data_IF_413307072705
#
_entry.id   IF_413307072705
#
_cell.length_a   1.000
_cell.length_b   1.000
_cell.length_c   1.000
_cell.angle_alpha   90.00
_cell.angle_beta   90.00
_cell.angle_gamma   90.00
#
_symmetry.space_group_name_H-M   'P 1'
#
loop_
_entity.id
_entity.type
_entity.pdbx_description
1 polymer ?
#
# COMPACT_ATOMS: atom_id res chain seq x y z
N UNK A 1 -11.01 -24.38 -1.07
CA UNK A 1 -9.92 -24.49 -1.23
C UNK A 1 -9.44 -25.88 -0.34
N UNK A 2 -8.91 -26.91 -1.41
CA UNK A 2 -8.33 -28.46 -0.99
C UNK A 2 -6.88 -28.37 -0.73
N UNK A 3 -6.19 -28.59 0.48
CA UNK A 3 -5.02 -28.77 0.67
C UNK A 3 -4.10 -29.84 0.24
N UNK A 4 -3.06 -29.98 -0.12
CA UNK A 4 -1.90 -31.05 -0.41
C UNK A 4 -1.45 -31.28 0.82
N UNK A 5 -1.36 -32.55 0.76
CA UNK A 5 -1.28 -33.36 2.43
C UNK A 5 0.49 -32.80 2.82
N UNK A 6 1.57 -32.35 2.31
CA UNK A 6 2.55 -31.94 2.40
C UNK A 6 2.44 -30.81 3.36
N UNK A 7 1.88 -29.89 3.32
CA UNK A 7 2.08 -28.50 3.78
C UNK A 7 1.55 -29.18 5.71
N UNK A 8 0.71 -29.64 5.57
CA UNK A 8 0.40 -30.13 7.27
C UNK A 8 1.63 -31.37 7.74
N UNK A 9 2.72 -31.45 7.40
CA UNK A 9 3.87 -32.61 7.76
C UNK A 9 5.00 -31.45 8.55
N UNK A 10 4.72 -30.40 8.12
CA UNK A 10 5.84 -29.18 8.50
C UNK A 10 5.62 -29.23 10.65
N UNK A 11 6.83 -29.65 11.07
CA UNK A 11 6.33 -29.79 12.55
C UNK A 11 6.61 -27.97 13.08
N UNK A 12 5.60 -28.03 13.92
CA UNK A 12 5.05 -26.56 14.62
C UNK A 12 3.80 -26.24 13.68
N UNK A 13 3.35 -26.58 12.41
CA UNK A 13 2.17 -26.54 12.11
C UNK A 13 1.00 -26.14 12.78
N UNK A 14 -0.04 -25.27 13.02
CA UNK A 14 -0.95 -25.52 13.67
C UNK A 14 -2.58 -25.44 12.72
N UNK A 15 -2.30 -24.55 11.74
CA UNK A 15 -3.75 -24.66 10.82
C UNK A 15 -3.57 -23.22 9.87
N UNK A 16 -4.31 -23.08 8.78
CA UNK A 16 -4.78 -21.73 8.53
C UNK A 16 -5.88 -21.57 8.58
N UNK A 17 -5.75 -19.90 8.56
CA UNK A 17 -6.88 -19.22 8.65
C UNK A 17 -7.08 -18.48 6.78
N UNK A 18 -8.61 -18.71 6.33
CA UNK A 18 -8.14 -17.33 5.52
C UNK A 18 -9.25 -15.88 5.61
N UNK A 19 -8.24 -14.80 5.32
CA UNK A 19 -8.87 -13.58 5.77
C UNK A 19 -9.66 -13.00 4.22
N UNK A 20 -10.75 -12.77 4.68
CA UNK A 20 -11.31 -11.90 3.70
C UNK A 20 -10.80 -10.96 2.89
N UNK A 21 -10.94 -10.46 1.88
CA UNK A 21 -10.65 -9.67 1.00
C UNK A 21 -11.69 -8.24 1.67
N UNK A 22 -11.32 -7.61 1.90
CA UNK A 22 -11.96 -5.38 2.32
C UNK A 22 -13.13 -5.68 0.81
N UNK A 23 -14.53 -5.37 1.15
CA UNK A 23 -15.07 -5.07 -0.16
C UNK A 23 -14.82 -3.62 -0.75
N UNK A 24 -15.04 -3.94 -1.76
CA UNK A 24 -14.38 -2.09 -2.23
C UNK A 24 -12.95 -1.98 -2.28
N UNK A 25 -12.49 -0.63 -2.29
CA UNK A 25 -11.24 0.02 -2.25
C UNK A 25 -10.73 -0.41 -0.65
N UNK A 26 -9.58 -1.21 -0.48
CA UNK A 26 -9.55 -1.81 0.76
C UNK A 26 -8.62 -0.66 1.45
N UNK A 27 -8.63 0.91 0.91
CA UNK A 27 -7.63 1.54 1.75
C UNK A 27 -6.75 1.16 2.28
N UNK A 28 -6.60 1.14 3.92
CA UNK A 28 -5.19 1.26 4.58
C UNK A 28 -6.03 -0.64 5.48
N UNK A 29 -7.06 -1.17 4.40
CA UNK A 29 -7.54 -2.54 5.12
C UNK A 29 -6.70 -3.90 4.64
N UNK A 30 -6.81 -4.96 5.45
CA UNK A 30 -6.18 -6.23 4.70
C UNK A 30 -6.77 -6.54 3.53
N UNK A 31 -6.32 -6.98 2.06
CA UNK A 31 -6.70 -7.06 1.06
C UNK A 31 -6.75 -8.71 0.73
N UNK A 32 -6.96 -9.65 1.82
CA UNK A 32 -7.30 -10.70 1.78
C UNK A 32 -6.42 -11.53 1.58
N UNK A 33 -6.51 -13.25 2.35
CA UNK A 33 -5.46 -13.96 2.03
C UNK A 33 -5.63 -15.37 2.56
N UNK A 34 -4.70 -15.90 2.83
CA UNK A 34 -4.60 -17.01 3.58
C UNK A 34 -3.39 -17.01 4.97
N UNK A 35 -3.58 -16.99 5.80
CA UNK A 35 -2.64 -16.97 6.88
C UNK A 35 -2.19 -18.49 7.49
N UNK A 36 -1.20 -18.88 7.60
CA UNK A 36 -0.21 -20.15 8.08
C UNK A 36 0.03 -19.99 9.60
N UNK A 37 -0.55 -20.41 10.52
CA UNK A 37 -0.46 -20.50 11.78
C UNK A 37 0.53 -21.69 12.23
N UNK A 38 1.45 -21.30 12.71
CA UNK A 38 2.49 -21.97 13.31
C UNK A 38 2.72 -21.60 14.77
N UNK A 39 3.51 -22.40 15.47
CA UNK A 39 4.54 -22.31 16.91
C UNK A 39 5.98 -21.34 16.92
N UNK A 40 6.03 -21.23 15.06
CA UNK A 40 7.26 -20.69 14.90
C UNK A 40 7.43 -20.14 13.58
N UNK A 41 7.64 -18.76 12.79
CA UNK A 41 7.77 -17.94 12.22
C UNK A 41 8.56 -19.12 11.11
N UNK A 42 9.67 -19.45 11.57
CA UNK A 42 10.14 -20.67 10.56
C UNK A 42 9.02 -21.61 10.19
N UNK A 43 8.54 -22.40 10.69
CA UNK A 43 7.63 -23.35 10.23
C UNK A 43 6.22 -22.69 9.90
N UNK A 44 5.78 -21.59 9.61
CA UNK A 44 5.12 -20.87 8.94
C UNK A 44 5.30 -20.30 7.73
N UNK A 45 6.62 -19.87 7.52
CA UNK A 45 7.20 -19.60 5.97
C UNK A 45 7.31 -21.14 5.44
N UNK A 46 8.25 -21.86 6.21
CA UNK A 46 7.91 -23.06 5.06
C UNK A 46 7.00 -23.65 4.84
N UNK A 47 5.86 -23.75 5.27
CA UNK A 47 4.55 -24.35 5.55
C UNK A 47 4.02 -23.44 4.24
N UNK A 48 4.42 -22.11 4.11
CA UNK A 48 3.37 -20.99 3.37
C UNK A 48 4.09 -21.34 1.66
N UNK A 49 5.40 -21.69 1.89
CA UNK A 49 5.73 -21.90 0.63
C UNK A 49 5.52 -23.15 -0.05
N UNK A 50 4.89 -24.12 0.18
CA UNK A 50 4.74 -25.42 0.22
C UNK A 50 2.52 -25.47 -0.38
N UNK A 51 1.94 -24.83 0.08
CA UNK A 51 1.00 -24.13 -0.29
C UNK A 51 1.22 -23.77 -2.05
N UNK A 52 0.09 -24.65 -2.36
CA UNK A 52 -0.83 -24.77 -3.36
C UNK A 52 -2.41 -23.97 -3.20
N UNK A 53 -2.17 -22.87 -3.65
CA UNK A 53 -3.32 -22.19 -3.88
C UNK A 53 -3.73 -21.73 -5.38
N UNK A 54 -4.70 -21.86 -5.68
CA UNK A 54 -6.03 -21.50 -6.75
C UNK A 54 -6.56 -20.27 -6.60
N UNK A 55 -6.19 -19.57 -6.81
CA UNK A 55 -6.56 -18.11 -6.79
C UNK A 55 -7.36 -17.83 -7.72
N UNK A 56 -8.55 -16.54 -7.74
CA UNK A 56 -9.47 -15.83 -8.98
C UNK A 56 -8.28 -15.28 -9.93
N UNK A 57 -9.22 -15.67 -10.94
CA UNK A 57 -8.45 -14.15 -12.10
C UNK A 57 -9.21 -12.69 -11.60
N UNK A 58 -8.11 -11.43 -11.78
CA UNK A 58 -9.23 -10.08 -11.23
C UNK A 58 -9.95 -9.98 -12.60
N UNK A 59 -11.10 -9.20 -11.91
CA UNK A 59 -11.96 -8.62 -13.11
C UNK A 59 -11.54 -7.57 -13.83
N UNK A 60 -10.19 -7.09 -14.19
CA UNK A 60 -10.04 -6.25 -15.12
C UNK A 60 -8.22 -6.68 -14.86
N UNK A 61 -7.55 -6.39 -15.65
CA UNK A 61 -6.43 -6.50 -15.93
C UNK A 61 -6.14 -5.19 -16.61
N UNK A 62 -4.37 -4.62 -16.48
CA UNK A 62 -3.96 -3.40 -16.68
C UNK A 62 -2.41 -3.74 -16.88
N UNK A 63 -1.47 -3.73 -18.12
CA UNK A 63 -0.16 -3.64 -18.55
C UNK A 63 0.35 -2.16 -17.81
N UNK A 64 1.89 -2.15 -17.35
CA UNK A 64 2.25 -1.33 -17.47
C UNK A 64 2.60 0.13 -18.37
N UNK A 65 2.64 -0.85 -20.00
CA UNK A 65 2.62 -0.06 -21.39
C UNK A 65 1.14 1.00 -21.58
N UNK A 66 -0.22 0.50 -21.31
CA UNK A 66 -1.07 0.71 -21.38
C UNK A 66 -1.84 1.21 -19.93
N UNK A 67 -1.04 1.44 -18.58
CA UNK A 67 -1.04 2.55 -17.67
C UNK A 67 -0.43 3.64 -18.14
N UNK A 68 0.52 3.81 -18.67
CA UNK A 68 1.30 4.59 -18.69
C UNK A 68 1.13 5.99 -19.92
N UNK A 69 0.97 4.86 -20.99
CA UNK A 69 -0.07 5.47 -21.92
C UNK A 69 -0.77 6.26 -21.75
N UNK A 70 -2.16 5.61 -20.55
CA UNK A 70 -3.49 6.61 -20.20
C UNK A 70 -2.69 7.75 -19.17
N UNK A 71 -1.52 7.84 -18.54
CA UNK A 71 -1.26 8.76 -17.81
C UNK A 71 -0.54 9.91 -19.39
N UNK A 72 -0.16 9.47 -19.86
CA UNK A 72 0.72 10.63 -21.32
C UNK A 72 -0.30 11.38 -21.77
N UNK A 73 -1.71 10.30 -21.71
CA UNK A 73 -2.95 11.07 -22.79
C UNK A 73 -3.51 12.04 -21.61
N UNK A 74 -3.48 11.67 -20.16
CA UNK A 74 -4.14 12.50 -19.67
C UNK A 74 -3.70 13.84 -19.55
N UNK A 75 -2.29 14.21 -19.67
CA UNK A 75 -1.32 15.63 -19.23
C UNK A 75 -1.27 16.12 -20.21
N UNK A 76 -2.00 15.38 -21.33
CA UNK A 76 -2.01 16.40 -22.81
C UNK A 76 -3.57 16.89 -22.76
N UNK A 77 -4.60 16.92 -21.91
CA UNK A 77 -5.81 17.29 -22.08
C UNK A 77 -6.07 18.36 -21.00
N UNK A 78 -6.52 19.31 -21.25
CA UNK A 78 -7.03 20.22 -20.50
C UNK A 78 -7.34 19.67 -18.87
N UNK A 79 -7.19 20.21 -18.15
CA UNK A 79 -7.04 19.43 -16.54
C UNK A 79 -7.91 20.72 -15.59
N UNK A 80 -8.31 20.00 -14.28
CA UNK A 80 -8.66 20.91 -13.52
C UNK A 80 -7.27 21.90 -13.00
N UNK A 81 -7.53 23.19 -12.60
CA UNK A 81 -6.62 23.90 -12.17
C UNK A 81 -6.22 23.83 -10.47
N UNK A 82 -5.09 23.85 -10.06
CA UNK A 82 -4.93 23.73 -8.47
C UNK A 82 -3.83 25.02 -8.39
N UNK A 83 -3.61 25.36 -9.31
CA UNK A 83 -3.07 27.17 -9.01
C UNK A 83 -2.38 28.00 -10.45
N UNK A 84 -3.01 28.82 -10.44
CA UNK A 84 -2.83 30.12 -11.25
C UNK A 84 -2.45 31.48 -11.34
N UNK A 85 -1.36 31.73 -12.07
CA UNK A 85 -0.81 33.56 -12.04
C UNK A 85 -0.43 33.64 -13.23
N UNK A 86 -1.12 34.64 -13.57
CA UNK A 86 -1.13 35.59 -15.10
C UNK A 86 -1.99 34.69 -16.29
N UNK A 87 -1.44 34.68 -17.48
CA UNK A 87 -1.93 34.22 -18.40
C UNK A 87 -1.35 33.50 -19.44
N UNK A 88 -0.96 32.26 -18.98
CA UNK A 88 0.42 31.90 -19.64
C UNK A 88 -0.31 31.74 -21.19
N UNK A 89 -1.39 30.96 -21.33
CA UNK A 89 -2.18 30.37 -22.77
C UNK A 89 -2.20 31.37 -23.59
N UNK A 90 -2.56 32.82 -23.16
CA UNK A 90 -2.51 34.46 -24.10
C UNK A 90 -0.45 34.43 -24.26
N UNK A 91 0.24 34.21 -23.73
CA UNK A 91 1.45 34.23 -24.02
C UNK A 91 2.03 32.79 -25.14
N UNK A 92 1.61 31.83 -24.54
CA UNK A 92 1.42 30.40 -25.81
C UNK A 92 0.97 31.02 -27.29
N UNK A 93 0.11 31.43 -27.12
CA UNK A 93 -0.73 32.05 -28.49
C UNK A 93 0.15 32.76 -29.78
N UNK A 94 0.64 34.28 -28.50
CA UNK A 94 1.43 34.82 -29.04
C UNK A 94 2.89 34.72 -29.32
N UNK A 95 3.46 34.02 -28.55
CA UNK A 95 4.95 33.62 -28.59
C UNK A 95 5.54 32.47 -28.80
N UNK A 96 4.80 30.97 -28.91
CA UNK A 96 4.58 29.77 -28.81
C UNK A 96 5.25 29.41 -28.00
N UNK A 97 5.59 27.87 -27.79
CA UNK A 97 5.85 27.12 -26.93
C UNK A 97 7.37 27.08 -27.38
N UNK A 98 8.59 27.01 -26.51
CA UNK A 98 9.85 26.92 -26.84
C UNK A 98 10.38 25.62 -26.45
N UNK A 99 9.78 25.07 -25.42
CA UNK A 99 10.25 23.66 -24.75
C UNK A 99 9.10 23.32 -24.09
N UNK A 100 9.13 21.64 -24.45
CA UNK A 100 7.81 21.02 -24.22
C UNK A 100 8.39 19.61 -23.94
N UNK A 101 7.92 19.26 -22.58
CA UNK A 101 8.93 17.93 -22.35
C UNK A 101 7.38 16.77 -20.86
N UNK A 102 7.52 15.82 -21.40
CA UNK A 102 6.84 14.77 -20.75
C UNK A 102 7.81 14.25 -19.75
N UNK A 103 7.73 14.03 -18.49
CA UNK A 103 8.31 13.36 -17.78
C UNK A 103 7.42 12.48 -16.87
N UNK A 104 7.91 11.12 -16.49
CA UNK A 104 7.01 9.47 -15.94
C UNK A 104 7.67 9.52 -14.52
N UNK A 105 7.50 9.00 -13.79
CA UNK A 105 7.73 7.94 -12.48
C UNK A 105 7.17 6.71 -12.16
N UNK A 106 7.67 5.92 -12.56
CA UNK A 106 6.79 4.22 -12.07
C UNK A 106 6.37 4.20 -10.31
N UNK A 107 5.68 3.17 -10.55
CA UNK A 107 5.56 2.44 -9.00
C UNK A 107 7.04 2.45 -8.50
N UNK A 108 7.16 3.28 -7.30
CA UNK A 108 8.35 2.25 -6.92
C UNK A 108 7.79 1.76 -5.58
N UNK A 109 8.18 0.81 -4.73
CA UNK A 109 7.96 -0.09 -3.63
C UNK A 109 9.25 0.93 -2.43
N UNK A 110 8.56 1.12 -1.43
CA UNK A 110 9.49 1.65 -0.44
C UNK A 110 10.64 0.78 0.13
N UNK A 111 10.38 -0.71 0.01
CA UNK A 111 11.26 -1.44 0.21
C UNK A 111 11.80 -1.64 1.95
N UNK A 112 11.40 -1.07 2.37
CA UNK A 112 12.06 -0.91 3.89
C UNK A 112 13.08 -2.21 4.44
N UNK A 113 14.29 -2.05 5.01
CA UNK A 113 15.11 -3.61 5.73
C UNK A 113 14.22 -4.79 6.22
N UNK A 114 13.33 -3.67 7.21
CA UNK A 114 12.54 -4.50 7.61
C UNK A 114 11.07 -5.05 7.04
N UNK A 115 10.36 -5.94 7.09
CA UNK A 115 9.15 -6.03 6.33
C UNK A 115 8.26 -6.15 7.55
N UNK A 116 7.11 -5.90 7.27
CA UNK A 116 5.70 -5.21 8.32
C UNK A 116 5.89 -6.98 9.01
N UNK A 117 5.36 -6.41 10.33
CA UNK A 117 5.64 -7.28 11.75
C UNK A 117 4.68 -6.88 12.46
N UNK A 118 3.70 -7.22 13.01
CA UNK A 118 2.71 -7.04 14.35
C UNK A 118 2.57 -8.18 15.06
N UNK A 119 2.58 -7.96 16.34
CA UNK A 119 1.71 -8.96 17.37
C UNK A 119 0.93 -8.13 18.10
N UNK A 120 -0.44 -9.07 17.80
CA UNK A 120 -1.70 -8.52 18.30
C UNK A 120 -1.76 -9.34 19.70
N UNK A 121 -2.53 -8.96 20.57
CA UNK A 121 -3.63 -9.81 22.12
C UNK A 121 -4.90 -8.87 21.85
N UNK A 122 -5.60 -9.76 21.14
CA UNK A 122 -7.10 -9.17 21.38
C UNK A 122 -7.95 -9.66 22.49
N UNK A 123 -8.29 -9.02 23.88
CA UNK A 123 -9.40 -9.62 24.71
C UNK A 123 -10.71 -8.84 24.73
N UNK A 124 -11.40 -9.28 25.32
CA UNK A 124 -13.00 -8.98 25.49
C UNK A 124 -12.87 -7.71 25.33
N UNK A 125 -12.08 -6.95 26.83
CA UNK A 125 -12.65 -5.72 26.72
C UNK A 125 -10.96 -4.53 26.70
N UNK A 126 -9.92 -5.08 26.19
CA UNK A 126 -8.75 -4.74 25.80
C UNK A 126 -7.84 -5.16 24.59
N UNK A 127 -7.50 -4.31 23.86
CA UNK A 127 -6.42 -4.74 22.68
C UNK A 127 -5.14 -3.93 22.72
N UNK A 128 -4.15 -5.19 22.87
CA UNK A 128 -2.75 -4.68 22.81
C UNK A 128 -2.43 -5.32 21.16
N UNK A 129 -1.31 -4.23 20.79
CA UNK A 129 -0.54 -4.46 19.29
C UNK A 129 0.71 -3.49 19.67
N UNK A 130 1.81 -4.83 19.53
CA UNK A 130 3.38 -4.36 19.27
C UNK A 130 3.69 -4.51 17.32
N UNK A 131 4.13 -3.53 17.43
CA UNK A 131 4.08 -2.90 15.43
C UNK A 131 5.30 -1.35 15.50
N UNK A 132 5.82 -1.85 14.54
CA UNK A 132 7.24 -0.64 13.77
C UNK A 132 6.38 0.13 12.63
N UNK A 133 5.05 0.98 13.43
CA UNK A 133 4.43 1.89 12.79
C UNK A 133 4.99 3.41 12.69
N UNK A 134 4.82 4.11 11.63
CA UNK A 134 4.76 5.22 11.85
C UNK A 134 4.10 6.19 12.13
N UNK A 135 2.81 6.19 12.26
CA UNK A 135 1.71 6.71 12.57
C UNK A 135 0.67 5.71 13.62
N UNK A 136 1.27 5.74 14.78
CA UNK A 136 0.59 5.52 15.94
C UNK A 136 -0.81 5.55 16.23
N UNK A 137 -1.28 6.74 16.17
CA UNK A 137 -2.57 7.20 16.26
C UNK A 137 -3.82 7.02 15.46
N UNK A 138 -3.29 7.15 14.17
CA UNK A 138 -4.09 6.32 12.42
C UNK A 138 -4.48 4.74 12.93
N UNK A 139 -3.19 4.02 13.15
CA UNK A 139 -3.58 2.83 13.55
C UNK A 139 -4.22 2.23 14.64
N UNK A 140 -4.04 2.90 15.93
CA UNK A 140 -5.43 2.70 16.54
C UNK A 140 -6.59 2.82 16.69
N UNK A 141 -6.61 4.45 15.92
CA UNK A 141 -8.55 4.52 15.04
C UNK A 141 -8.49 3.42 14.16
N UNK A 142 -7.90 2.35 13.21
CA UNK A 142 -7.78 1.56 12.35
C UNK A 142 -8.59 0.50 13.28
N UNK A 143 -7.61 0.26 14.19
CA UNK A 143 -7.53 -0.89 15.08
C UNK A 143 -9.16 -1.38 15.46
N UNK A 144 -9.09 -0.11 16.56
CA UNK A 144 -10.87 0.61 16.96
C UNK A 144 -11.81 0.33 16.22
N UNK A 145 -12.11 1.35 15.06
CA UNK A 145 -12.93 0.72 13.94
C UNK A 145 -13.40 -0.56 13.25
N UNK A 146 -11.76 -1.52 13.18
CA UNK A 146 -11.77 -2.68 13.05
C UNK A 146 -12.50 -3.58 14.09
N UNK A 147 -12.40 -3.37 14.97
CA UNK A 147 -12.91 -4.39 16.38
C UNK A 147 -14.46 -3.72 16.54
N UNK A 148 -14.68 -2.59 16.36
CA UNK A 148 -16.13 -1.23 16.77
C UNK A 148 -15.96 -1.57 18.49
N UNK A 149 -14.48 -0.93 18.72
CA UNK A 149 -14.53 -0.26 20.00
C UNK A 149 -13.99 0.99 19.96
N UNK A 150 -14.33 1.78 21.35
CA UNK A 150 -13.44 3.08 21.60
C UNK A 150 -11.63 2.77 21.65
N UNK A 151 -11.49 3.53 20.76
CA UNK A 151 -9.88 3.77 20.87
C UNK A 151 -9.40 4.00 22.29
N UNK A 152 -9.80 4.09 23.59
CA UNK A 152 -9.29 4.17 24.72
C UNK A 152 -8.94 2.78 25.25
N UNK A 153 -9.72 1.42 24.59
CA UNK A 153 -9.71 0.22 24.70
C UNK A 153 -8.58 -0.60 23.66
N UNK A 154 -7.58 0.16 23.15
CA UNK A 154 -6.77 0.19 22.16
C UNK A 154 -5.54 0.85 22.69
N UNK A 155 -4.52 -0.01 22.86
CA UNK A 155 -2.97 0.24 22.96
C UNK A 155 -2.11 0.21 22.25
N UNK A 156 -1.22 1.06 21.10
CA UNK A 156 -0.16 0.85 20.08
C UNK A 156 0.86 0.98 20.83
N UNK A 157 1.75 -0.17 20.87
CA UNK A 157 3.38 -0.15 21.55
C UNK A 157 4.12 -0.24 20.23
N UNK A 158 4.37 1.07 20.43
CA UNK A 158 5.58 1.48 18.81
C UNK A 158 6.92 0.14 19.45
N UNK A 159 7.36 -0.34 18.47
CA UNK A 159 8.77 -1.00 18.51
C UNK A 159 9.98 0.10 17.89
N UNK A 160 10.68 -0.60 17.91
CA UNK A 160 12.05 -0.17 17.04
C UNK A 160 11.69 -0.94 15.98
N UNK A 161 12.09 0.31 15.07
CA UNK A 161 11.59 0.54 13.05
C UNK A 161 12.98 0.18 12.25
N UNK A 162 12.66 -0.51 11.65
CA UNK A 162 13.90 -0.65 10.71
C UNK A 162 13.30 -0.18 9.30
N UNK A 163 13.43 0.67 8.98
CA UNK A 163 12.75 1.47 8.05
C UNK A 163 11.59 1.40 7.81
N UNK A 164 10.60 2.38 7.07
CA UNK A 164 9.13 2.32 6.65
C UNK A 164 8.97 3.23 5.16
N UNK A 165 9.76 4.67 5.37
CA UNK A 165 9.71 5.41 4.10
C UNK A 165 7.55 5.79 3.56
N UNK A 166 6.72 5.63 4.38
CA UNK A 166 5.41 5.49 4.06
C UNK A 166 4.52 4.17 4.04
N UNK A 167 5.19 3.33 4.12
CA UNK A 167 4.80 2.21 4.03
C UNK A 167 3.88 1.38 5.29
N UNK A 168 4.70 2.00 6.13
CA UNK A 168 4.62 1.57 7.57
C UNK A 168 3.12 2.65 8.48
N UNK A 169 2.99 3.55 7.70
CA UNK A 169 1.82 4.39 7.76
C UNK A 169 0.26 3.69 7.76
N UNK A 170 0.16 2.58 6.82
CA UNK A 170 -0.75 1.99 6.59
C UNK A 170 -0.98 0.66 7.37
N UNK A 171 -1.62 0.20 8.47
CA UNK A 171 -1.73 -0.50 9.67
C UNK A 171 -2.16 -1.85 8.71
N UNK A 172 -1.99 -1.92 7.86
CA UNK A 172 -3.29 -3.53 7.16
C UNK A 172 -2.61 -4.82 7.66
N UNK A 173 -1.04 -4.70 7.78
CA UNK A 173 -0.50 -6.05 8.60
C UNK A 173 -0.76 -5.92 10.01
N UNK A 174 -1.30 -4.94 10.71
CA UNK A 174 -2.03 -4.53 12.23
C UNK A 174 -3.26 -5.18 12.19
N UNK A 175 -3.96 -5.01 11.24
CA UNK A 175 -5.36 -5.35 11.61
C UNK A 175 -5.43 -6.64 10.89
N UNK A 176 -4.66 -7.28 10.44
CA UNK A 176 -4.25 -8.94 9.63
C UNK A 176 -4.04 -9.64 11.07
N UNK A 177 -2.84 -9.05 12.03
CA UNK A 177 -2.68 -9.55 13.13
C UNK A 177 -4.03 -9.56 14.26
N UNK A 178 -4.38 -8.42 14.40
CA UNK A 178 -5.60 -8.34 15.26
C UNK A 178 -6.82 -9.05 14.79
N UNK A 179 -7.31 -9.35 12.99
CA UNK A 179 -7.98 -10.24 12.96
C UNK A 179 -8.10 -12.07 13.35
N UNK A 180 -6.67 -12.49 13.22
CA UNK A 180 -6.40 -13.50 13.18
C UNK A 180 -6.49 -13.36 15.33
N UNK A 181 -5.86 -12.87 15.87
CA UNK A 181 -5.90 -13.07 17.29
C UNK A 181 -7.61 -13.40 17.62
N UNK A 182 -8.00 -11.57 17.19
CA UNK A 182 -9.35 -12.29 17.42
C UNK A 182 -10.20 -13.11 17.27
N UNK A 183 -9.97 -13.90 16.10
CA UNK A 183 -10.51 -15.26 15.77
C UNK A 183 -10.08 -16.59 16.52
N UNK A 184 -8.43 -16.48 16.64
CA UNK A 184 -7.69 -17.33 17.37
C UNK A 184 -7.88 -17.69 18.59
N UNK A 185 -8.36 -16.28 19.69
CA UNK A 185 -8.59 -15.64 20.64
C UNK A 185 -7.51 -16.40 21.78
N UNK A 186 -5.93 -15.45 20.86
CA UNK A 186 -4.58 -15.66 21.06
C UNK A 186 -3.83 -14.62 20.94
N UNK A 187 -2.84 -14.14 21.54
CA UNK A 187 -1.45 -13.61 21.04
C UNK A 187 -1.48 -14.03 19.68
N UNK A 188 -1.02 -13.24 18.22
CA UNK A 188 -0.30 -13.56 17.68
C UNK A 188 0.41 -12.23 16.61
N UNK A 189 1.33 -12.90 16.47
CA UNK A 189 2.47 -12.38 15.79
C UNK A 189 2.11 -13.01 14.16
N UNK A 190 2.19 -11.73 13.13
CA UNK A 190 1.99 -11.59 11.70
C UNK A 190 3.30 -10.85 11.03
N UNK A 191 4.17 -11.43 10.48
CA UNK A 191 5.32 -11.52 9.76
C UNK A 191 5.30 -11.82 8.50
N UNK A 192 5.17 -10.63 8.03
CA UNK A 192 4.82 -10.71 6.22
C UNK A 192 6.81 -11.18 6.00
N UNK A 193 6.50 -12.09 4.52
CA UNK A 193 8.05 -12.09 4.22
C UNK A 193 8.52 -10.65 2.81
N UNK A 194 9.89 -10.81 2.48
CA UNK A 194 9.94 -10.06 1.47
C UNK A 194 9.08 -10.02 0.74
N UNK A 195 8.77 -10.63 -0.02
CA UNK A 195 8.04 -10.98 -1.41
C UNK A 195 6.72 -10.89 -1.30
N UNK A 196 5.78 -10.79 0.36
CA UNK A 196 4.94 -10.33 0.37
C UNK A 196 4.70 -8.36 0.22
N UNK A 197 5.77 -8.51 1.35
CA UNK A 197 5.64 -6.67 1.31
C UNK A 197 6.37 -5.76 0.06
N UNK A 198 6.72 -6.55 -1.15
CA UNK A 198 7.73 -6.04 -2.33
C UNK A 198 5.69 -6.41 -3.26
N UNK A 199 5.04 -7.72 -3.15
CA UNK A 199 4.10 -7.52 -3.89
C UNK A 199 2.63 -6.53 -3.61
N UNK A 200 2.54 -6.97 -2.37
CA UNK A 200 1.40 -6.15 -1.38
C UNK A 200 1.78 -4.87 -1.11
N UNK A 201 2.49 -3.66 -1.77
CA UNK A 201 3.14 -2.33 -1.16
C UNK A 201 1.84 -1.56 -1.14
N UNK A 202 2.26 -0.44 -0.28
CA UNK A 202 1.12 0.81 -1.38
C UNK A 202 2.17 1.15 -2.23
N UNK A 203 2.59 1.20 -3.14
CA UNK A 203 3.70 1.71 -3.54
C UNK A 203 3.66 3.20 -4.38
N UNK A 204 4.57 3.91 -4.18
CA UNK A 204 4.58 5.31 -4.54
C UNK A 204 3.65 5.20 -5.53
N UNK A 205 3.00 6.53 -5.75
CA UNK A 205 2.30 6.10 -7.25
C UNK A 205 2.85 6.47 -8.80
N UNK A 206 2.59 5.44 -9.61
CA UNK A 206 3.34 5.99 -10.94
C UNK A 206 2.46 7.53 -11.20
N UNK A 207 3.02 8.32 -11.90
CA UNK A 207 2.89 9.71 -12.66
C UNK A 207 3.67 10.10 -13.74
N UNK A 208 2.25 10.78 -14.59
CA UNK A 208 3.53 11.97 -15.96
C UNK A 208 2.89 13.10 -15.58
N UNK A 209 3.76 14.17 -16.02
CA UNK A 209 3.80 15.41 -16.07
C UNK A 209 4.45 16.19 -17.35
N UNK A 210 3.53 16.89 -17.69
CA UNK A 210 3.67 17.57 -18.76
C UNK A 210 4.32 19.22 -18.39
N UNK A 211 5.11 19.44 -18.90
CA UNK A 211 5.82 20.63 -18.87
C UNK A 211 6.11 21.43 -20.46
N UNK A 212 5.14 22.96 -20.07
CA UNK A 212 5.28 23.74 -21.62
C UNK A 212 5.82 25.28 -20.68
N UNK A 213 6.88 25.44 -21.07
CA UNK A 213 7.46 27.05 -21.32
C UNK A 213 7.69 27.96 -22.84
N UNK A 214 7.88 28.91 -22.29
CA UNK A 214 8.35 29.95 -23.60
C UNK A 214 8.93 30.84 -22.30
N UNK A 215 10.47 30.82 -23.42
CA UNK A 215 11.63 31.40 -22.70
C UNK A 215 11.83 32.67 -23.42
N UNK A 216 12.60 33.99 -22.48
CA UNK A 216 13.09 34.78 -22.99
C UNK A 216 14.06 34.92 -23.38
N UNK A 217 14.62 36.15 -24.36
CA UNK A 217 15.74 36.21 -24.83
C UNK A 217 16.89 36.00 -23.70
N UNK A 218 16.38 36.13 -22.83
CA UNK A 218 17.72 35.35 -21.48
C UNK A 218 17.45 34.28 -20.94
N UNK A 219 16.40 33.52 -21.40
CA UNK A 219 16.31 32.36 -20.90
C UNK A 219 15.64 32.12 -19.89
N UNK A 220 15.01 32.96 -19.44
CA UNK A 220 14.34 33.36 -18.87
C UNK A 220 12.48 32.46 -18.58
N UNK A 221 11.96 31.85 -17.81
CA UNK A 221 10.32 31.60 -18.13
C UNK A 221 9.15 33.18 -18.37
N UNK A 222 8.76 33.16 -19.61
CA UNK A 222 8.00 33.85 -19.81
C UNK A 222 6.46 33.10 -19.09
N UNK A 223 6.37 32.24 -19.96
CA UNK A 223 5.03 31.19 -19.47
C UNK A 223 5.52 30.19 -19.27
N UNK A 224 4.40 28.97 -18.11
CA UNK A 224 4.32 27.56 -18.02
C UNK A 224 3.47 27.99 -17.25
N UNK A 225 3.45 26.24 -18.03
CA UNK A 225 2.27 25.23 -17.27
C UNK A 225 2.60 24.05 -17.28
N UNK A 226 1.95 23.16 -16.28
CA UNK A 226 2.39 22.33 -15.77
C UNK A 226 0.96 21.27 -15.42
N UNK A 227 0.78 19.85 -16.09
CA UNK A 227 -0.01 19.25 -15.76
C UNK A 227 0.62 17.86 -15.49
N UNK A 228 -0.08 17.40 -14.65
CA UNK A 228 -0.07 16.07 -14.06
C UNK A 228 -1.15 15.26 -13.64
N UNK A 229 -0.69 13.74 -13.85
CA UNK A 229 -1.63 12.46 -13.89
C UNK A 229 -0.95 11.49 -13.17
N UNK A 230 -1.94 11.48 -12.36
CA UNK A 230 -1.75 9.58 -11.22
C UNK A 230 -2.46 9.15 -10.37
N UNK A 231 -2.59 8.26 -10.31
CA UNK A 231 -4.06 7.60 -9.05
C UNK A 231 -3.39 7.95 -7.75
N UNK A 232 -5.34 7.62 -7.47
CA UNK A 232 -5.53 7.69 -6.12
C UNK A 232 -4.71 6.82 -5.12
N UNK A 233 -3.82 7.43 -4.45
CA UNK A 233 -3.05 6.33 -3.08
C UNK A 233 -4.21 6.10 -2.35
#
# INVERSE_FOLDING_TARGET
>A
MELHQNAKSQTGFIGLETLDPTPGAPWFFPLGGVAVIAETTYAAMQTAKQLDIVWSEPSTTATTPSFNDQLRSLVGSPSRPIFESGDADSVFENDGITLEAVYETPFLSHAPMEPPCALADVREDHTEVWASVQDPQSTRDHVAGWLKTDSKNVAINVTLLGGAFGRKSKPDFVLEAVELSRRLKRPIRVQWSREDDIQHDYYHAASAQLFRATLDDAGMPKAWLQRTAFPSI
#
